data_IF_497481143614
#
_entry.id   IF_497481143614
#
_cell.length_a   1.000
_cell.length_b   1.000
_cell.length_c   1.000
_cell.angle_alpha   90.00
_cell.angle_beta   90.00
_cell.angle_gamma   90.00
#
_symmetry.space_group_name_H-M   'P 1'
#
loop_
_entity.id
_entity.type
_entity.pdbx_description
1 polymer ?
#
# COMPACT_ATOMS: atom_id res chain seq x y z
N UNK A 1 -19.45 -9.14 -15.56
CA UNK A 1 -18.26 -9.09 -14.27
C UNK A 1 -18.59 -7.64 -13.75
N UNK A 2 -18.85 -7.74 -12.92
CA UNK A 2 -18.88 -6.38 -11.66
C UNK A 2 -17.48 -5.81 -11.75
N UNK A 3 -17.78 -4.20 -11.66
CA UNK A 3 -16.64 -3.38 -11.87
C UNK A 3 -16.11 -3.35 -10.68
N UNK A 4 -15.20 -3.18 -9.99
CA UNK A 4 -14.17 -2.88 -9.10
C UNK A 4 -13.72 -1.41 -8.97
N UNK A 5 -14.17 -0.61 -8.30
CA UNK A 5 -13.53 0.79 -8.50
C UNK A 5 -12.88 1.37 -7.36
N UNK A 6 -11.18 1.73 -7.59
CA UNK A 6 -10.43 2.53 -6.73
C UNK A 6 -10.90 3.50 -6.24
N UNK A 7 -10.75 3.07 -4.77
CA UNK A 7 -11.59 5.19 -3.89
C UNK A 7 -10.33 5.38 -3.03
N UNK A 8 -10.39 6.98 -2.74
CA UNK A 8 -9.74 7.29 -1.67
C UNK A 8 -9.89 5.94 -0.32
N UNK A 9 -8.98 6.13 0.31
CA UNK A 9 -8.45 5.25 2.04
C UNK A 9 -9.18 6.30 3.08
N UNK A 10 -10.01 6.29 3.05
CA UNK A 10 -10.83 6.80 4.18
C UNK A 10 -10.80 6.10 6.02
N UNK A 11 -11.04 6.99 6.68
CA UNK A 11 -11.10 6.23 8.51
C UNK A 11 -11.90 4.83 8.46
N UNK A 12 -12.99 5.44 7.87
CA UNK A 12 -13.76 3.85 7.52
C UNK A 12 -13.20 2.78 7.17
N UNK A 13 -12.02 2.31 6.27
CA UNK A 13 -11.74 1.60 5.75
C UNK A 13 -10.46 0.56 6.74
N UNK A 14 -9.96 1.35 7.76
CA UNK A 14 -9.03 0.99 8.43
C UNK A 14 -9.07 -0.01 8.98
N UNK A 15 -10.17 -0.33 9.69
CA UNK A 15 -10.34 -1.36 10.41
C UNK A 15 -10.76 -2.85 9.15
N UNK A 16 -11.33 -2.59 8.35
CA UNK A 16 -11.41 -3.56 7.06
C UNK A 16 -10.19 -4.07 6.51
N UNK A 17 -9.20 -2.93 6.52
CA UNK A 17 -7.93 -3.02 5.45
C UNK A 17 -7.18 -3.61 6.42
N UNK A 18 -6.89 -3.52 8.19
CA UNK A 18 -6.22 -4.38 8.89
C UNK A 18 -6.56 -5.77 9.25
N UNK A 19 -7.95 -5.81 8.98
CA UNK A 19 -8.46 -7.45 8.87
C UNK A 19 -7.70 -7.84 7.56
N UNK A 20 -7.91 -7.21 6.26
CA UNK A 20 -7.15 -7.59 5.18
C UNK A 20 -5.53 -8.18 5.27
N UNK A 21 -4.93 -7.19 5.40
CA UNK A 21 -3.39 -7.14 6.20
C UNK A 21 -3.18 -8.15 7.07
N UNK A 22 -4.09 -8.58 8.08
CA UNK A 22 -3.52 -10.14 8.66
C UNK A 22 -3.71 -11.26 7.99
N UNK A 23 -3.92 -11.50 6.72
CA UNK A 23 -4.80 -12.20 6.06
C UNK A 23 -3.84 -12.46 5.36
N UNK A 24 -2.92 -11.38 5.15
CA UNK A 24 -1.73 -11.45 3.52
C UNK A 24 -0.21 -12.04 4.29
N UNK A 25 0.03 -12.99 4.40
CA UNK A 25 1.42 -12.91 4.81
C UNK A 25 2.69 -12.08 4.45
N UNK A 26 2.24 -11.71 3.32
CA UNK A 26 3.66 -10.66 2.76
C UNK A 26 3.62 -9.49 3.39
N UNK A 27 2.47 -9.22 4.19
CA UNK A 27 2.65 -7.86 5.27
C UNK A 27 2.38 -8.09 6.61
N UNK A 28 3.69 -6.92 7.12
CA UNK A 28 4.29 -7.09 8.05
C UNK A 28 3.83 -5.88 8.80
N UNK A 29 3.04 -6.14 9.61
CA UNK A 29 2.57 -5.54 10.73
C UNK A 29 3.30 -5.05 11.78
N UNK A 30 3.90 -3.61 11.95
CA UNK A 30 4.38 -3.61 13.50
C UNK A 30 4.02 -2.03 14.01
N UNK A 31 5.02 -1.40 14.73
CA UNK A 31 4.85 -0.55 15.42
C UNK A 31 4.20 0.62 14.13
N UNK A 32 3.43 1.64 14.54
CA UNK A 32 3.23 2.79 13.36
C UNK A 32 2.10 1.88 12.82
N UNK A 33 1.41 0.78 12.94
CA UNK A 33 0.41 -0.05 12.03
C UNK A 33 -1.11 0.20 13.07
N UNK A 34 -1.28 0.61 14.13
CA UNK A 34 -2.36 0.56 14.59
C UNK A 34 -3.36 2.10 14.36
N UNK A 35 -4.79 1.45 14.76
CA UNK A 35 -5.72 2.44 13.86
C UNK A 35 -5.55 3.73 13.50
N UNK A 36 -5.41 3.85 15.08
CA UNK A 36 -4.82 5.85 15.21
C UNK A 36 -3.52 5.82 14.34
N UNK A 37 -2.41 4.99 14.15
CA UNK A 37 -1.30 5.66 13.74
C UNK A 37 -1.81 5.86 11.90
N UNK A 38 -2.52 4.26 11.58
CA UNK A 38 -2.93 4.57 10.15
C UNK A 38 -3.67 5.78 10.36
N UNK A 39 -5.01 6.41 10.58
CA UNK A 39 -5.14 7.47 11.07
C UNK A 39 -4.71 8.81 10.97
N UNK A 40 -3.78 8.93 11.02
CA UNK A 40 -2.68 10.28 11.70
C UNK A 40 -1.91 9.74 10.31
N UNK A 41 -1.95 8.72 9.50
CA UNK A 41 -1.20 8.59 8.54
C UNK A 41 -1.97 9.38 7.50
N UNK A 42 -2.57 8.82 7.23
CA UNK A 42 -3.78 9.67 6.48
C UNK A 42 -4.07 10.47 6.32
N UNK A 43 -4.38 11.12 7.57
CA UNK A 43 -4.63 12.85 7.77
C UNK A 43 -3.25 13.72 7.11
N UNK A 44 -2.11 12.58 7.35
CA UNK A 44 -1.23 13.76 6.79
C UNK A 44 -0.69 13.79 5.44
N UNK A 45 -1.48 12.47 4.74
CA UNK A 45 -1.38 12.03 3.31
C UNK A 45 -2.50 12.10 2.60
N UNK A 46 -3.12 13.03 2.84
CA UNK A 46 -4.60 12.77 1.94
C UNK A 46 -4.65 12.64 0.46
N UNK A 47 -5.49 11.64 0.51
CA UNK A 47 -5.70 11.54 -1.19
C UNK A 47 -4.83 10.77 -2.13
N UNK A 48 -3.48 9.63 -1.47
CA UNK A 48 -2.55 9.05 -1.86
C UNK A 48 -2.33 7.43 -1.66
N UNK A 49 -3.30 7.34 -0.60
CA UNK A 49 -3.52 5.98 -0.18
C UNK A 49 -5.15 5.54 -0.83
N UNK A 50 -5.27 4.37 -1.22
CA UNK A 50 -6.55 3.59 -2.10
C UNK A 50 -7.09 2.43 -1.46
N UNK A 51 -8.13 2.08 -1.68
CA UNK A 51 -8.63 0.63 -1.24
C UNK A 51 -9.63 0.69 -2.89
N UNK A 52 -9.52 -0.62 -2.96
CA UNK A 52 -10.92 -1.20 -3.67
C UNK A 52 -11.94 -2.30 -2.87
N UNK A 53 -13.33 -1.44 -3.12
CA UNK A 53 -14.70 -2.27 -2.45
C UNK A 53 -15.05 -3.13 -3.49
N UNK A 54 -16.18 -4.27 -3.36
CA UNK A 54 -16.77 -4.84 -4.13
C UNK A 54 -18.09 -3.78 -3.82
N UNK A 55 -19.23 -4.33 -4.97
CA UNK A 55 -20.58 -3.57 -4.74
C UNK A 55 -21.33 -3.29 -3.70
N UNK A 56 -20.70 -4.60 -3.02
CA UNK A 56 -21.58 -5.07 -1.74
C UNK A 56 -20.76 -4.13 -0.65
N UNK A 57 -19.95 -3.41 -0.59
CA UNK A 57 -19.17 -2.65 0.17
C UNK A 57 -17.92 -3.59 1.20
N UNK A 58 -17.37 -4.56 0.29
CA UNK A 58 -16.67 -5.57 1.38
C UNK A 58 -15.34 -4.69 0.96
N UNK A 59 -14.22 -4.73 1.64
CA UNK A 59 -12.91 -4.02 0.95
C UNK A 59 -12.65 -5.51 0.64
N UNK A 60 -12.09 -5.56 -0.38
CA UNK A 60 -11.12 -6.43 -1.03
C UNK A 60 -9.27 -6.13 -1.87
N UNK A 61 -9.27 -5.04 -1.61
CA UNK A 61 -7.82 -4.50 -1.67
C UNK A 61 -7.42 -3.58 -1.14
N UNK A 62 -6.29 -3.05 -0.69
CA UNK A 62 -5.79 -1.42 -0.09
C UNK A 62 -4.28 -1.33 -0.34
N UNK A 63 -4.03 -0.07 -0.59
CA UNK A 63 -2.60 0.36 -0.76
C UNK A 63 -2.30 1.54 0.31
N UNK A 64 -1.42 1.81 1.12
CA UNK A 64 -1.22 2.80 2.17
C UNK A 64 -0.21 3.66 1.01
N UNK A 65 -0.43 4.99 0.97
CA UNK A 65 0.84 5.97 0.77
C UNK A 65 1.13 7.10 1.05
N UNK A 66 2.01 7.72 1.07
CA UNK A 66 2.56 8.76 1.38
C UNK A 66 4.18 9.40 1.00
N UNK A 67 4.18 10.76 1.46
CA UNK A 67 5.50 11.21 1.30
C UNK A 67 5.78 12.26 2.18
N UNK A 68 7.21 12.71 2.24
CA UNK A 68 7.86 13.66 2.93
C UNK A 68 8.12 15.09 2.20
N UNK A 69 7.32 14.97 1.48
CA UNK A 69 8.13 16.58 0.78
C UNK A 69 8.82 16.44 -0.22
N UNK A 70 9.50 15.57 -0.35
CA UNK A 70 10.80 15.09 -1.50
C UNK A 70 10.31 13.37 -2.04
N UNK A 71 10.57 12.46 -1.12
CA UNK A 71 10.45 11.24 -1.77
C UNK A 71 8.75 10.34 -1.25
N UNK A 72 8.40 9.55 -2.00
CA UNK A 72 7.41 9.18 -1.59
C UNK A 72 7.58 7.07 -1.48
N UNK A 73 6.39 6.83 -0.48
CA UNK A 73 6.50 5.19 0.12
C UNK A 73 4.95 5.09 -0.23
N UNK A 74 4.50 3.73 -0.83
CA UNK A 74 4.10 2.67 -1.16
C UNK A 74 4.28 1.54 0.06
N UNK A 75 2.99 1.37 1.54
CA UNK A 75 3.04 0.48 2.59
C UNK A 75 2.17 -0.72 2.12
N UNK A 76 1.87 -1.48 2.52
CA UNK A 76 1.13 -2.63 2.67
C UNK A 76 0.27 -2.79 1.54
N UNK A 77 0.50 -3.40 0.16
CA UNK A 77 0.03 -3.82 -0.46
C UNK A 77 -1.09 -4.79 -0.49
N UNK A 78 -2.05 -5.03 -0.65
CA UNK A 78 -2.27 -6.61 -0.43
C UNK A 78 -4.23 -6.32 -0.99
N UNK A 79 -4.25 -8.00 -1.58
CA UNK A 79 -5.18 -8.06 -2.27
C UNK A 79 -5.64 -9.16 -1.81
N UNK A 80 -7.01 -9.46 -1.57
CA UNK A 80 -7.87 -10.27 -1.24
C UNK A 80 -7.48 -11.89 -1.92
N UNK A 81 -7.18 -13.12 -1.38
CA UNK A 81 -6.43 -14.16 -1.98
C UNK A 81 -7.57 -14.35 -3.72
N UNK A 82 -8.96 -14.52 -3.40
CA UNK A 82 -10.25 -14.47 -3.82
C UNK A 82 -10.33 -13.32 -5.16
N UNK A 83 -9.51 -12.49 -5.22
CA UNK A 83 -9.46 -11.11 -6.06
C UNK A 83 -8.33 -11.28 -6.65
N UNK A 84 -7.29 -12.10 -6.49
CA UNK A 84 -5.76 -11.64 -7.09
C UNK A 84 -5.98 -12.15 -8.89
N UNK A 85 -5.30 -11.70 -9.59
CA UNK A 85 -5.25 -11.93 -10.82
C UNK A 85 -6.35 -11.24 -11.50
N UNK A 86 -6.80 -10.13 -11.39
CA UNK A 86 -7.37 -9.20 -11.72
C UNK A 86 -7.47 -7.67 -11.94
N UNK A 87 -5.97 -7.14 -11.89
CA UNK A 87 -5.77 -6.00 -11.90
C UNK A 87 -5.88 -4.89 -11.12
N UNK A 88 -6.25 -5.67 -9.62
CA UNK A 88 -6.32 -4.51 -8.56
C UNK A 88 -5.21 -4.41 -7.79
N UNK A 89 -4.35 -4.66 -8.20
CA UNK A 89 -2.66 -4.16 -7.27
C UNK A 89 -1.99 -3.24 -8.11
N UNK A 90 -2.45 -3.48 -9.23
CA UNK A 90 -1.77 -2.76 -10.17
C UNK A 90 -2.84 -1.32 -10.16
N UNK A 91 -3.93 -1.82 -10.28
CA UNK A 91 -4.87 -0.31 -10.47
C UNK A 91 -4.64 0.47 -9.06
N UNK A 92 -4.07 -0.09 -7.56
CA UNK A 92 -4.09 0.67 -6.66
C UNK A 92 -2.93 1.30 -7.11
N UNK A 93 -1.58 0.74 -7.06
CA UNK A 93 -0.23 1.45 -7.40
C UNK A 93 -0.16 2.45 -8.48
N UNK A 94 -0.80 2.20 -9.55
CA UNK A 94 -1.73 3.41 -10.91
C UNK A 94 -2.11 4.66 -9.83
N UNK A 95 -3.17 4.69 -8.98
CA UNK A 95 -3.50 5.81 -8.36
C UNK A 95 -2.70 6.54 -7.42
N UNK A 96 -1.98 5.26 -7.11
CA UNK A 96 -0.74 6.73 -6.03
C UNK A 96 0.26 7.10 -6.62
N UNK A 97 0.44 6.52 -7.59
CA UNK A 97 1.89 7.03 -8.54
C UNK A 97 1.71 8.11 -9.39
N UNK A 98 0.16 8.32 -9.59
CA UNK A 98 -0.29 9.15 -10.15
C UNK A 98 -0.82 10.36 -9.34
N UNK A 99 -0.86 10.27 -7.65
CA UNK A 99 -1.06 11.25 -7.19
C UNK A 99 0.37 12.02 -6.65
N UNK A 100 1.16 11.29 -6.51
CA UNK A 100 2.33 11.27 -6.06
C UNK A 100 3.26 12.54 -7.25
N UNK A 101 2.89 11.95 -8.78
CA UNK A 101 3.30 12.51 -9.31
C UNK A 101 2.47 14.07 -9.83
N UNK A 102 1.38 14.40 -9.27
CA UNK A 102 0.56 15.18 -9.25
C UNK A 102 1.20 16.35 -8.10
N UNK A 103 1.82 15.89 -7.06
CA UNK A 103 2.46 16.58 -6.17
C UNK A 103 3.88 16.79 -6.36
N UNK A 104 4.11 16.17 -7.12
CA UNK A 104 5.59 16.59 -7.68
C UNK A 104 6.76 15.89 -6.90
N UNK A 105 6.39 14.85 -6.63
CA UNK A 105 7.29 13.49 -5.90
C UNK A 105 8.15 13.03 -7.18
N UNK A 106 9.58 13.16 -7.55
CA UNK A 106 10.63 12.54 -8.18
C UNK A 106 10.71 10.96 -8.08
N UNK A 107 10.55 10.47 -6.75
CA UNK A 107 10.89 8.88 -6.36
C UNK A 107 9.81 8.13 -5.14
N UNK A 108 9.67 7.10 -6.08
CA UNK A 108 8.56 5.92 -4.62
C UNK A 108 9.52 4.89 -4.51
N UNK A 109 9.54 4.52 -3.30
CA UNK A 109 10.02 3.55 -2.50
C UNK A 109 9.18 2.10 -2.27
N UNK A 110 9.39 1.72 -1.72
CA UNK A 110 8.49 0.23 -0.93
C UNK A 110 9.72 -0.52 0.10
N UNK A 111 9.06 -1.04 0.69
CA UNK A 111 10.16 -2.16 1.50
C UNK A 111 9.30 -3.77 1.34
N UNK A 112 10.04 -4.55 0.88
CA UNK A 112 9.73 -6.20 0.31
C UNK A 112 10.30 -7.10 1.23
N UNK A 113 9.71 -7.68 2.05
CA UNK A 113 10.72 -9.29 2.34
C UNK A 113 11.49 -9.56 1.34
N UNK A 114 12.72 -10.03 1.41
CA UNK A 114 13.48 -10.46 0.63
C UNK A 114 13.31 -11.98 0.23
N UNK A 115 12.29 -12.60 1.09
CA UNK A 115 11.75 -13.73 0.87
C UNK A 115 10.45 -13.64 0.14
N UNK A 116 9.76 -12.46 -0.51
CA UNK A 116 8.73 -13.27 -0.99
C UNK A 116 8.92 -12.77 -2.27
N UNK A 117 8.92 -14.00 -3.14
CA UNK A 117 9.45 -13.62 -4.37
C UNK A 117 7.99 -13.33 -5.28
N UNK A 118 7.00 -14.08 -4.85
CA UNK A 118 5.27 -13.56 -5.81
C UNK A 118 5.71 -11.65 -5.50
N UNK A 119 5.40 -10.69 -4.18
CA UNK A 119 6.23 -9.67 -4.16
C UNK A 119 7.21 -9.25 -5.89
N UNK A 120 8.05 -9.56 -5.43
CA UNK A 120 9.48 -9.19 -6.45
C UNK A 120 9.13 -9.50 -7.65
N UNK A 121 8.08 -10.83 -8.24
CA UNK A 121 7.54 -10.37 -9.09
C UNK A 121 6.97 -9.56 -9.94
N UNK A 122 6.01 -9.28 -8.84
CA UNK A 122 4.98 -8.38 -9.11
C UNK A 122 5.12 -6.84 -9.52
N UNK A 123 6.29 -6.39 -8.72
CA UNK A 123 6.88 -5.10 -8.58
C UNK A 123 7.99 -4.90 -9.79
N UNK A 124 8.56 -6.01 -10.00
CA UNK A 124 9.83 -5.89 -11.11
C UNK A 124 8.29 -5.96 -12.47
N UNK A 125 7.63 -6.75 -12.89
CA UNK A 125 6.31 -6.59 -13.94
C UNK A 125 6.15 -5.00 -14.00
N UNK A 126 5.83 -4.30 -13.10
CA UNK A 126 5.74 -2.98 -13.11
C UNK A 126 6.41 -1.95 -13.20
N UNK A 127 7.64 -2.31 -13.37
CA UNK A 127 8.84 -1.72 -13.68
C UNK A 127 9.68 -1.31 -12.70
N UNK A 128 9.48 -1.93 -11.30
CA UNK A 128 10.27 -1.29 -10.41
C UNK A 128 11.09 -2.40 -10.53
N UNK A 129 12.53 -1.24 -9.62
CA UNK A 129 13.94 -1.63 -9.34
C UNK A 129 14.41 -2.09 -7.93
N UNK A 130 15.02 -3.08 -7.92
CA UNK A 130 15.54 -3.55 -7.00
C UNK A 130 16.63 -2.69 -6.59
N UNK A 131 17.16 -2.04 -5.68
CA UNK A 131 17.97 -1.54 -5.37
C UNK A 131 19.56 -2.17 -4.26
N UNK A 132 19.81 -2.96 -4.91
CA UNK A 132 21.06 -3.79 -4.30
C UNK A 132 21.86 -3.05 -3.49
N UNK A 133 22.31 -1.89 -3.32
CA UNK A 133 23.15 -1.14 -3.22
C UNK A 133 22.62 -0.46 -1.69
N UNK A 134 21.58 -0.76 -1.22
CA UNK A 134 20.78 -0.39 -0.42
C UNK A 134 20.59 -1.40 0.78
N UNK A 135 20.57 -0.93 1.99
CA UNK A 135 19.91 -1.57 3.11
C UNK A 135 18.62 -1.10 4.15
N UNK A 136 18.30 -1.45 4.72
CA UNK A 136 17.30 -0.60 5.33
C UNK A 136 18.15 -0.90 6.85
N UNK A 137 18.17 0.46 7.97
CA UNK A 137 18.93 0.09 8.97
C UNK A 137 17.41 0.80 9.81
N UNK A 138 17.08 0.75 11.11
CA UNK A 138 16.14 1.15 12.16
C UNK A 138 16.74 1.10 13.33
N UNK A 139 16.21 2.03 13.80
CA UNK A 139 16.24 2.60 15.52
C UNK A 139 14.83 2.49 15.94
N UNK A 140 14.64 1.87 17.11
CA UNK A 140 13.26 2.05 17.65
C UNK A 140 13.41 2.82 19.12
N UNK A 141 12.27 4.11 18.45
CA UNK A 141 12.24 5.28 19.80
C UNK A 141 11.31 5.27 20.64
N UNK A 142 10.85 3.98 20.43
CA UNK A 142 9.45 3.86 21.78
C UNK A 142 9.91 2.32 22.19
N UNK A 143 9.74 2.37 23.63
CA UNK A 143 10.09 0.99 24.53
C UNK A 143 8.97 -0.21 23.83
#
# INVERSE_FOLDING_TARGET
MAIRSVIAFEARHIEPALALYRGCPGVGLSAGDSAPEIAAFLARNPGFSAVVETPAGDLVAAVLCGHDGRRGFLYHLAVHPDERGRGLGRALVAHSLSALRFAGIPRVSIHLFTNNAEGAKFWAKLGWRLRADLSVQQFELRD
#
